data_IF_618759682820
#
_entry.id   IF_618759682820
#
_cell.length_a   1.000
_cell.length_b   1.000
_cell.length_c   1.000
_cell.angle_alpha   90.00
_cell.angle_beta   90.00
_cell.angle_gamma   90.00
#
_symmetry.space_group_name_H-M   'P 1'
#
loop_
_entity.id
_entity.type
_entity.pdbx_description
1 polymer ?
#
# COMPACT_ATOMS: atom_id res chain seq x y z
N UNK A 1 -13.75 17.78 -16.53
CA UNK A 1 -15.18 17.25 -16.25
C UNK A 1 -14.30 15.97 -15.63
N UNK A 2 -13.59 15.20 -16.82
CA UNK A 2 -12.64 13.73 -16.40
C UNK A 2 -11.44 13.91 -15.29
N UNK A 3 -10.92 15.30 -15.48
CA UNK A 3 -9.24 15.67 -14.84
C UNK A 3 -10.33 15.99 -13.21
N UNK A 4 -11.36 16.52 -13.16
CA UNK A 4 -12.08 16.96 -11.74
C UNK A 4 -12.36 15.59 -10.99
N UNK A 5 -12.71 14.78 -11.65
CA UNK A 5 -13.00 13.44 -10.86
C UNK A 5 -11.40 12.25 -9.78
N UNK A 6 -10.38 13.27 -10.46
CA UNK A 6 -8.90 12.99 -9.92
C UNK A 6 -8.98 13.81 -8.35
N UNK A 7 -9.51 14.84 -8.57
CA UNK A 7 -8.94 15.99 -7.28
C UNK A 7 -9.91 15.24 -6.02
N UNK A 8 -8.72 15.29 -5.28
CA UNK A 8 -8.64 15.02 -3.78
C UNK A 8 -9.25 16.23 -2.79
N UNK A 9 -9.53 17.21 -3.21
CA UNK A 9 -9.75 18.61 -2.44
C UNK A 9 -10.67 18.20 -1.11
N UNK A 10 -10.48 18.74 0.00
CA UNK A 10 -11.09 18.65 1.10
C UNK A 10 -10.98 16.82 1.61
N UNK A 11 -10.45 15.87 1.18
CA UNK A 11 -10.57 14.51 1.39
C UNK A 11 -9.16 14.54 2.46
N UNK A 12 -9.77 13.93 3.59
CA UNK A 12 -8.53 13.53 4.82
C UNK A 12 -7.86 12.27 4.14
N UNK A 13 -6.50 12.25 3.79
CA UNK A 13 -6.19 10.78 3.53
C UNK A 13 -4.90 10.11 4.24
N UNK A 14 -4.56 9.11 4.81
CA UNK A 14 -3.79 8.36 6.06
C UNK A 14 -2.94 7.25 4.80
N UNK A 15 -1.43 7.58 4.61
CA UNK A 15 -0.70 6.66 4.43
C UNK A 15 0.57 5.93 5.47
N UNK A 16 0.09 4.24 5.55
CA UNK A 16 0.50 3.52 6.04
C UNK A 16 1.90 3.48 5.24
N UNK A 17 3.33 3.37 5.87
CA UNK A 17 4.77 3.18 5.66
C UNK A 17 5.04 4.47 4.72
N UNK A 18 4.56 5.48 4.70
CA UNK A 18 4.73 6.57 4.27
C UNK A 18 5.53 7.04 3.66
N UNK A 19 6.63 6.94 4.82
CA UNK A 19 7.62 7.52 5.21
C UNK A 19 9.11 7.30 3.76
N UNK A 20 8.92 6.45 2.73
CA UNK A 20 9.68 5.62 2.00
C UNK A 20 8.92 5.40 0.93
N UNK A 21 9.95 5.01 -0.58
CA UNK A 21 9.23 4.30 -1.33
C UNK A 21 7.91 4.48 -2.06
N UNK A 22 7.58 3.16 -2.37
CA UNK A 22 6.03 3.57 -2.65
C UNK A 22 4.89 3.91 -1.31
N UNK A 23 5.06 4.01 -0.49
CA UNK A 23 3.99 4.69 0.36
C UNK A 23 3.89 6.08 0.36
N UNK A 24 5.62 6.79 0.43
CA UNK A 24 6.05 7.80 0.38
C UNK A 24 5.66 8.82 -1.13
N UNK A 25 5.60 7.64 -2.40
CA UNK A 25 5.39 8.27 -3.96
C UNK A 25 3.38 8.35 -3.84
N UNK A 26 2.89 7.47 -3.16
CA UNK A 26 1.23 7.62 -2.91
C UNK A 26 1.04 8.87 -1.99
N UNK A 27 1.93 9.22 -0.84
CA UNK A 27 1.44 10.06 0.03
C UNK A 27 1.79 11.61 -0.90
N UNK A 28 2.89 11.40 -1.92
CA UNK A 28 3.05 12.98 -2.56
C UNK A 28 1.66 12.91 -3.43
N UNK A 29 1.46 11.83 -4.13
CA UNK A 29 0.67 11.95 -5.11
C UNK A 29 -1.32 12.48 -4.68
N UNK A 30 -1.36 11.70 -3.79
CA UNK A 30 -2.69 12.25 -3.00
C UNK A 30 -2.59 14.10 -2.73
N UNK A 31 -1.45 14.54 -1.95
CA UNK A 31 -1.35 15.57 -1.61
C UNK A 31 -1.16 16.53 -2.52
N UNK A 32 -0.63 16.45 -3.91
CA UNK A 32 -0.90 16.81 -4.94
C UNK A 32 -2.23 17.41 -5.57
N UNK A 33 -2.91 16.25 -5.57
CA UNK A 33 -4.33 15.72 -5.97
C UNK A 33 -5.32 16.85 -4.89
N UNK A 34 -4.75 17.42 -3.99
CA UNK A 34 -5.42 18.27 -2.95
C UNK A 34 -6.09 17.33 -1.93
N UNK A 35 -5.60 16.65 -1.07
CA UNK A 35 -6.07 16.17 -0.20
C UNK A 35 -4.99 16.37 0.88
N UNK A 36 -5.53 16.43 2.48
CA UNK A 36 -4.84 16.54 4.04
C UNK A 36 -4.49 15.05 3.64
N UNK A 37 -2.82 14.94 4.16
CA UNK A 37 -2.52 13.94 4.21
C UNK A 37 -1.86 13.84 5.91
N UNK A 38 -1.79 12.62 6.44
CA UNK A 38 -1.10 11.74 7.36
C UNK A 38 -0.15 10.50 6.50
N UNK A 39 0.87 11.00 7.18
CA UNK A 39 1.83 9.83 6.58
C UNK A 39 2.23 9.01 8.33
N UNK A 40 2.22 7.74 8.25
CA UNK A 40 1.95 6.79 9.32
C UNK A 40 2.92 6.16 9.33
N UNK A 41 4.23 6.00 9.67
CA UNK A 41 5.36 4.86 9.98
C UNK A 41 5.65 4.59 11.09
N UNK A 42 6.30 3.21 11.42
CA UNK A 42 7.11 2.90 12.29
C UNK A 42 7.90 3.61 13.06
N UNK A 43 8.52 4.33 12.13
CA UNK A 43 10.31 4.51 12.33
C UNK A 43 9.83 6.12 12.10
N UNK A 44 10.08 6.94 13.62
CA UNK A 44 9.89 8.38 13.60
C UNK A 44 10.71 8.66 12.83
N UNK A 45 12.05 8.45 12.28
CA UNK A 45 12.97 9.47 11.54
C UNK A 45 12.49 9.11 10.06
N UNK A 46 11.98 8.21 9.44
CA UNK A 46 11.38 7.85 8.36
C UNK A 46 10.17 8.56 7.90
N UNK A 47 9.53 8.61 9.48
CA UNK A 47 8.00 9.45 8.97
C UNK A 47 8.57 11.18 8.83
N UNK A 48 9.56 12.04 9.50
CA UNK A 48 9.83 12.86 9.56
C UNK A 48 10.60 13.33 7.95
N UNK A 49 11.63 12.37 7.74
CA UNK A 49 11.97 12.54 6.18
C UNK A 49 11.17 12.14 4.92
N UNK A 50 9.65 11.52 5.13
CA UNK A 50 8.84 11.69 4.27
C UNK A 50 8.08 12.90 4.51
N UNK A 51 7.64 13.52 5.64
CA UNK A 51 6.90 14.80 5.44
C UNK A 51 7.90 15.98 4.90
N UNK A 52 9.40 16.14 5.37
CA UNK A 52 10.46 16.65 4.36
C UNK A 52 10.77 16.72 2.93
N UNK A 53 10.28 15.52 2.64
CA UNK A 53 10.12 15.00 1.09
C UNK A 53 8.81 15.91 0.58
N UNK A 54 7.88 15.76 1.49
CA UNK A 54 6.65 16.48 0.93
C UNK A 54 6.52 18.06 0.64
N UNK A 55 6.76 18.37 2.24
CA UNK A 55 7.20 19.82 2.39
C UNK A 55 8.08 20.56 1.09
N UNK A 56 9.38 19.60 1.14
CA UNK A 56 10.37 20.15 -0.16
C UNK A 56 9.32 21.06 -1.41
N UNK A 57 8.50 19.62 -1.72
CA UNK A 57 7.60 19.74 -3.06
C UNK A 57 6.05 21.12 -2.80
N UNK A 58 6.15 21.30 -1.59
CA UNK A 58 5.50 22.15 -1.32
C UNK A 58 4.10 21.58 -0.90
N UNK A 59 4.11 20.34 -0.41
CA UNK A 59 2.70 20.16 0.17
C UNK A 59 3.24 19.81 1.77
N UNK A 60 2.14 20.18 2.60
CA UNK A 60 2.09 19.66 3.82
C UNK A 60 1.48 18.13 4.52
N UNK A 61 2.15 17.64 5.37
CA UNK A 61 2.10 16.46 5.73
C UNK A 61 2.01 16.13 7.18
N UNK A 62 0.92 15.64 7.76
CA UNK A 62 1.14 15.54 9.40
C UNK A 62 1.79 14.27 9.02
N UNK A 63 2.45 13.96 11.09
CA UNK A 63 3.20 12.59 11.00
C UNK A 63 2.59 12.02 11.80
N UNK A 64 1.95 10.19 11.92
CA UNK A 64 2.17 9.98 13.44
C UNK A 64 2.79 8.74 12.88
N UNK A 65 3.37 8.21 14.83
CA UNK A 65 4.05 6.64 14.76
C UNK A 65 3.00 5.37 14.69
N UNK A 66 3.47 4.47 14.38
CA UNK A 66 2.09 3.73 14.15
C UNK A 66 3.04 2.21 13.60
N UNK A 67 3.02 1.02 14.44
CA UNK A 67 3.57 -0.06 13.73
C UNK A 67 1.99 -0.54 13.62
N UNK A 68 2.04 -0.70 12.40
CA UNK A 68 0.81 -1.89 11.89
C UNK A 68 0.28 -3.15 12.06
N UNK A 69 1.36 -3.42 12.84
CA UNK A 69 1.75 -5.00 13.58
C UNK A 69 0.98 -4.74 15.22
N UNK A 70 0.95 -3.63 15.61
CA UNK A 70 0.16 -3.58 16.96
C UNK A 70 -1.43 -2.91 16.83
N UNK A 71 -2.19 -4.06 16.61
CA UNK A 71 -3.61 -3.56 16.34
C UNK A 71 -4.51 -2.29 17.52
N UNK A 72 -4.09 -2.12 18.74
CA UNK A 72 -4.44 -1.27 19.43
C UNK A 72 -3.71 0.21 19.65
N UNK A 73 -2.66 0.29 18.58
CA UNK A 73 -2.13 1.50 18.17
C UNK A 73 -3.08 1.98 17.40
N UNK A 74 -3.14 0.95 16.35
CA UNK A 74 -3.94 0.93 15.02
C UNK A 74 -5.22 1.75 15.30
N UNK A 75 -5.90 1.07 16.18
CA UNK A 75 -7.30 1.63 16.89
C UNK A 75 -7.19 3.15 17.27
N UNK A 76 -6.08 3.35 18.35
CA UNK A 76 -6.14 4.50 18.96
C UNK A 76 -5.81 6.18 17.71
N UNK A 77 -4.72 5.36 16.66
CA UNK A 77 -4.38 6.11 15.85
C UNK A 77 -5.73 7.06 14.81
N UNK A 78 -6.71 5.59 14.69
CA UNK A 78 -7.73 5.80 13.37
C UNK A 78 -8.72 6.59 14.24
N UNK A 79 -8.68 7.11 15.52
CA UNK A 79 -9.62 7.74 16.51
C UNK A 79 -9.13 9.12 16.71
N UNK A 80 -7.53 9.20 16.95
CA UNK A 80 -6.75 10.26 16.85
C UNK A 80 -6.95 10.81 15.72
N UNK A 81 -7.18 10.43 14.64
CA UNK A 81 -6.93 10.95 13.01
C UNK A 81 -8.43 11.79 12.63
N UNK A 82 -9.55 10.99 13.21
CA UNK A 82 -10.96 11.47 13.23
C UNK A 82 -11.13 12.48 14.47
N UNK A 83 -10.96 12.35 15.22
CA UNK A 83 -11.17 13.48 16.49
C UNK A 83 -10.10 14.51 15.68
N UNK A 84 -8.86 14.73 15.11
CA UNK A 84 -8.76 15.58 14.59
C UNK A 84 -9.03 16.40 13.04
N UNK A 85 -9.43 15.73 12.68
CA UNK A 85 -10.14 16.10 10.60
C UNK A 85 -11.83 15.80 10.83
N UNK A 86 -12.15 15.53 11.86
CA UNK A 86 -13.58 15.37 11.71
C UNK A 86 -14.34 13.66 11.05
N UNK A 87 -13.43 13.47 10.55
CA UNK A 87 -13.20 12.72 9.00
C UNK A 87 -11.96 11.77 8.43
N UNK A 88 -11.78 10.55 7.75
CA UNK A 88 -11.16 10.09 7.32
C UNK A 88 -11.81 9.61 5.93
N UNK A 89 -11.23 9.86 4.53
CA UNK A 89 -11.59 9.44 3.58
C UNK A 89 -11.28 8.29 2.47
N UNK A 90 -9.63 8.34 2.81
CA UNK A 90 -8.84 7.45 2.31
C UNK A 90 -7.65 7.25 3.22
N UNK A 91 -7.81 5.23 2.83
CA UNK A 91 -6.67 4.77 3.43
C UNK A 91 -5.52 4.01 2.41
N UNK A 92 -4.89 3.94 2.33
CA UNK A 92 -3.30 3.61 1.79
C UNK A 92 -2.64 2.53 2.57
N UNK A 93 -2.39 1.12 2.87
CA UNK A 93 -2.06 0.17 3.26
C UNK A 93 -0.61 -0.06 1.94
N UNK A 94 0.46 1.12 2.37
CA UNK A 94 1.87 0.12 1.79
C UNK A 94 2.82 0.03 2.64
N UNK A 95 2.49 -0.20 4.50
CA UNK A 95 3.80 -0.29 4.94
C UNK A 95 3.63 -2.34 4.78
N UNK A 96 4.61 -2.53 4.63
CA UNK A 96 5.23 -3.95 4.35
C UNK A 96 6.48 -4.80 4.65
N UNK A 97 6.47 -5.29 4.53
CA UNK A 97 8.23 -6.06 4.22
C UNK A 97 7.93 -7.62 3.38
N UNK A 98 9.10 -7.56 2.70
CA UNK A 98 9.78 -8.46 2.18
C UNK A 98 10.99 -9.08 2.62
N UNK A 99 10.80 -10.62 2.67
CA UNK A 99 11.87 -10.97 2.86
C UNK A 99 12.54 -11.95 1.55
N UNK A 100 13.62 -12.74 1.08
CA UNK A 100 14.12 -13.86 0.39
C UNK A 100 14.82 -14.93 0.93
N UNK A 101 15.21 -15.47 0.01
CA UNK A 101 16.27 -16.27 -0.50
C UNK A 101 16.23 -17.22 1.60
N UNK A 102 15.01 -17.94 1.60
CA UNK A 102 14.84 -18.86 2.85
C UNK A 102 13.66 -19.86 1.94
N UNK A 103 14.66 -21.23 1.85
CA UNK A 103 13.47 -22.32 1.38
C UNK A 103 12.01 -22.67 2.64
N UNK A 104 11.07 -22.62 1.74
CA UNK A 104 10.54 -22.83 2.82
C UNK A 104 10.07 -24.11 4.03
N UNK A 105 10.98 -25.24 3.90
CA UNK A 105 11.85 -25.78 4.93
C UNK A 105 12.06 -25.89 6.17
N UNK A 106 13.18 -24.16 5.79
CA UNK A 106 14.20 -23.64 6.64
C UNK A 106 13.56 -22.28 7.11
N UNK A 107 11.93 -22.03 6.72
CA UNK A 107 11.58 -21.11 7.51
C UNK A 107 10.90 -20.97 8.60
N UNK A 108 11.72 -20.57 9.73
CA UNK A 108 11.39 -20.24 11.01
C UNK A 108 9.95 -19.70 11.51
N UNK A 109 9.07 -19.86 12.42
CA UNK A 109 7.91 -19.94 12.70
C UNK A 109 7.82 -18.37 13.06
N UNK A 110 8.95 -17.48 13.37
CA UNK A 110 9.28 -16.01 14.07
C UNK A 110 9.38 -15.22 12.57
N UNK A 111 10.16 -15.72 11.44
CA UNK A 111 9.93 -15.00 9.94
C UNK A 111 8.45 -15.33 9.26
N UNK A 112 7.81 -16.54 9.45
CA UNK A 112 6.63 -16.53 8.68
C UNK A 112 5.54 -15.69 9.85
N UNK A 113 5.65 -15.82 10.73
CA UNK A 113 4.74 -14.65 11.66
C UNK A 113 4.99 -13.22 11.50
N UNK A 114 6.45 -12.74 11.50
CA UNK A 114 6.74 -10.96 11.47
C UNK A 114 6.17 -11.03 10.21
N UNK A 115 6.13 -11.47 8.87
CA UNK A 115 5.51 -11.03 7.59
C UNK A 115 4.29 -11.51 7.46
N UNK A 116 3.69 -12.38 8.06
CA UNK A 116 2.00 -12.39 8.58
C UNK A 116 1.66 -11.29 9.01
N UNK A 117 2.18 -10.95 10.03
CA UNK A 117 1.93 -9.53 11.17
C UNK A 117 1.84 -8.34 10.14
N UNK A 118 3.15 -8.00 9.80
CA UNK A 118 3.23 -6.68 9.31
C UNK A 118 2.14 -6.73 7.51
N UNK A 119 2.25 -7.52 7.05
CA UNK A 119 1.72 -7.31 5.70
C UNK A 119 0.16 -7.69 5.18
N UNK A 120 0.01 -9.14 6.24
CA UNK A 120 -1.95 -9.56 6.23
C UNK A 120 -2.65 -8.87 7.59
N UNK A 121 -2.29 -9.26 8.86
CA UNK A 121 -2.60 -8.53 9.64
C UNK A 121 -2.48 -6.93 10.69
N UNK A 122 -1.52 -6.69 10.23
CA UNK A 122 -1.16 -5.16 10.20
C UNK A 122 -2.28 -4.47 8.64
N UNK A 123 -2.38 -4.80 7.46
CA UNK A 123 -3.10 -4.55 6.26
C UNK A 123 -4.72 -4.51 7.22
N UNK A 124 -5.09 -5.70 7.59
CA UNK A 124 -6.29 -6.18 8.38
C UNK A 124 -6.64 -5.04 9.26
N UNK A 125 -5.81 -4.75 10.51
CA UNK A 125 -6.21 -3.76 11.39
C UNK A 125 -6.47 -2.73 10.80
N UNK A 126 -5.46 -1.88 10.08
CA UNK A 126 -5.72 -0.93 9.31
C UNK A 126 -6.97 -0.75 9.22
N UNK A 127 -7.12 -1.17 7.82
CA UNK A 127 -8.98 -1.47 7.29
C UNK A 127 -9.69 -1.59 8.11
N UNK A 128 -10.03 -2.67 9.55
CA UNK A 128 -10.87 -2.66 10.35
C UNK A 128 -11.26 -1.12 10.99
N UNK A 129 -9.94 -0.45 11.87
CA UNK A 129 -10.01 0.65 12.66
C UNK A 129 -10.50 1.71 11.51
N UNK A 130 -9.84 2.02 10.73
CA UNK A 130 -9.85 3.16 9.89
C UNK A 130 -11.59 2.50 8.78
N UNK A 131 -11.65 1.78 8.23
CA UNK A 131 -12.81 1.19 7.65
C UNK A 131 -13.93 1.61 8.28
N UNK A 132 -14.20 1.19 9.72
CA UNK A 132 -15.53 1.21 11.05
C UNK A 132 -15.60 2.85 10.38
N UNK A 133 -14.94 4.01 10.71
CA UNK A 133 -14.90 5.05 10.30
C UNK A 133 -15.67 5.90 9.10
N UNK A 134 -14.99 4.87 8.00
CA UNK A 134 -15.76 5.64 6.75
C UNK A 134 -17.06 4.49 6.52
N UNK A 135 -17.26 3.55 7.15
CA UNK A 135 -18.29 3.14 7.37
C UNK A 135 -19.61 3.73 8.21
N UNK A 136 -19.71 4.36 9.42
CA UNK A 136 -20.20 5.48 9.61
C UNK A 136 -20.51 6.46 8.90
N UNK A 137 -19.21 7.10 8.25
CA UNK A 137 -19.99 8.09 7.83
C UNK A 137 -20.74 7.84 6.01
N UNK A 138 -20.76 6.45 5.90
CA UNK A 138 -21.14 6.02 4.03
C UNK A 138 -20.03 6.33 3.07
N UNK A 139 -18.87 6.70 3.27
CA UNK A 139 -18.12 7.44 2.33
C UNK A 139 -16.78 6.91 3.01
N UNK A 140 -15.45 6.27 2.09
CA UNK A 140 -14.74 5.91 1.91
C UNK A 140 -13.80 5.25 0.96
N UNK A 141 -12.32 5.27 0.47
CA UNK A 141 -11.72 4.43 -0.14
C UNK A 141 -10.64 3.79 0.51
N UNK A 142 -10.30 2.70 0.27
CA UNK A 142 -9.71 1.43 0.86
C UNK A 142 -8.17 1.58 -0.51
N UNK A 143 -6.98 1.72 -0.54
CA UNK A 143 -6.31 1.41 -1.36
C UNK A 143 -5.18 0.06 -0.82
N UNK A 144 -5.18 -1.16 -1.02
CA UNK A 144 -4.08 -1.98 -0.53
C UNK A 144 -2.68 -2.17 -1.50
N UNK A 145 -1.88 -2.25 -0.84
CA UNK A 145 -0.77 -2.63 -1.81
C UNK A 145 -0.38 -4.05 -1.77
N UNK A 146 -0.80 -4.95 -2.86
CA UNK A 146 -0.37 -5.99 -2.54
C UNK A 146 0.95 -6.78 -3.37
N UNK A 147 0.97 -7.69 -4.31
CA UNK A 147 2.04 -7.55 -5.10
C UNK A 147 1.53 -8.60 -6.15
N UNK A 148 2.32 -8.35 -7.02
CA UNK A 148 2.34 -9.67 -8.46
C UNK A 148 2.42 -10.95 -8.04
N UNK A 149 3.18 -10.63 -6.42
CA UNK A 149 3.67 -12.73 -5.83
C UNK A 149 2.64 -12.97 -5.25
N UNK A 150 1.29 -12.52 -5.20
CA UNK A 150 -0.23 -12.42 -5.00
C UNK A 150 -1.20 -13.61 -6.07
N UNK A 151 -0.54 -13.49 -7.89
CA UNK A 151 -1.10 -14.15 -8.20
C UNK A 151 -0.13 -15.19 -8.68
N UNK A 152 1.60 -15.33 -8.67
CA UNK A 152 2.55 -16.17 -9.42
C UNK A 152 3.12 -16.32 -8.07
N UNK A 153 4.52 -17.31 -8.58
CA UNK A 153 5.97 -17.38 -8.07
C UNK A 153 6.42 -17.27 -8.14
N UNK A 154 7.77 -15.68 -7.46
CA UNK A 154 8.59 -15.03 -8.03
C UNK A 154 9.93 -16.32 -8.26
N UNK A 155 10.73 -15.45 -9.89
CA UNK A 155 11.77 -16.49 -9.61
C UNK A 155 12.92 -15.54 -9.99
N UNK A 156 14.16 -16.16 -9.41
CA UNK A 156 14.46 -17.28 -8.74
C UNK A 156 14.35 -17.66 -7.06
N UNK A 157 13.58 -16.22 -6.36
CA UNK A 157 13.15 -16.09 -5.07
C UNK A 157 12.48 -17.18 -4.48
N UNK A 158 12.98 -17.68 -3.02
CA UNK A 158 12.43 -18.34 -1.93
C UNK A 158 11.61 -17.49 -1.41
N UNK A 159 10.21 -17.52 -1.04
CA UNK A 159 9.98 -16.80 -0.52
C UNK A 159 8.19 -17.05 -0.17
N UNK A 160 7.79 -17.67 -0.05
CA UNK A 160 6.64 -18.32 0.12
C UNK A 160 5.78 -18.21 0.88
N UNK A 161 6.50 -17.63 2.14
CA UNK A 161 5.65 -16.76 3.22
C UNK A 161 5.11 -15.04 2.83
N UNK A 162 6.06 -14.81 1.83
CA UNK A 162 5.90 -13.43 1.27
C UNK A 162 4.36 -13.60 0.18
N UNK A 163 4.82 -14.61 -0.64
CA UNK A 163 3.89 -14.81 -1.49
C UNK A 163 2.36 -15.00 -0.84
N UNK A 164 2.21 -16.18 0.18
CA UNK A 164 1.17 -16.36 0.75
C UNK A 164 0.46 -15.44 1.57
N UNK A 165 1.27 -14.42 1.96
CA UNK A 165 0.63 -12.88 2.74
C UNK A 165 0.13 -12.21 1.57
N UNK A 166 0.68 -12.11 0.39
CA UNK A 166 0.44 -11.06 -0.74
C UNK A 166 -1.14 -11.63 -1.56
N UNK A 167 -1.29 -12.88 -1.49
CA UNK A 167 -2.60 -13.25 -2.16
C UNK A 167 -3.35 -13.41 -0.68
N UNK A 168 -3.13 -13.44 0.28
CA UNK A 168 -4.42 -13.16 1.03
C UNK A 168 -4.88 -11.55 1.45
N UNK A 169 -3.66 -10.85 1.02
CA UNK A 169 -4.56 -9.51 0.97
C UNK A 169 -4.87 -9.35 -0.63
N UNK A 170 -4.70 -9.82 -1.43
CA UNK A 170 -5.46 -9.78 -2.38
C UNK A 170 -7.42 -10.15 -2.26
N UNK A 171 -7.08 -11.42 -1.25
CA UNK A 171 -8.54 -11.89 -0.93
C UNK A 171 -9.20 -11.15 -0.13
N UNK A 172 -8.36 -11.22 1.04
CA UNK A 172 -9.05 -10.08 2.00
C UNK A 172 -9.56 -8.75 1.10
N UNK A 173 -8.47 -8.50 0.56
CA UNK A 173 -9.36 -6.74 -0.34
C UNK A 173 -10.66 -7.02 -1.04
N UNK A 174 -11.17 -8.17 -1.39
CA UNK A 174 -12.50 -8.56 -1.94
C UNK A 174 -13.48 -8.80 -1.07
N UNK A 175 -13.17 -9.80 -0.52
CA UNK A 175 -13.62 -9.66 1.37
C UNK A 175 -14.39 -8.40 1.83
N UNK A 176 -13.41 -7.89 2.10
CA UNK A 176 -13.73 -6.27 2.50
C UNK A 176 -14.74 -5.40 1.66
N UNK A 177 -14.29 -5.51 0.27
CA UNK A 177 -15.06 -5.05 -0.16
C UNK A 177 -16.62 -5.33 -0.93
N UNK A 178 -17.06 -6.67 -1.04
CA UNK A 178 -18.13 -7.29 -0.75
C UNK A 178 -18.86 -7.03 0.39
N UNK A 179 -18.25 -6.81 1.29
CA UNK A 179 -19.35 -6.36 2.87
C UNK A 179 -19.42 -4.74 3.35
N UNK A 180 -18.50 -4.26 2.21
CA UNK A 180 -18.80 -2.90 2.30
C UNK A 180 -19.26 -1.71 1.15
N UNK A 181 -19.28 -2.54 0.04
CA UNK A 181 -20.11 -1.38 -0.71
C UNK A 181 -21.00 -1.00 -0.92
N UNK A 182 -22.26 -1.48 -0.46
CA UNK A 182 -23.30 -1.61 -0.27
C UNK A 182 -23.60 -0.21 0.92
N UNK A 183 -22.36 -0.13 1.94
CA UNK A 183 -22.46 0.99 3.11
C UNK A 183 -21.61 2.07 2.61
N UNK A 184 -21.11 2.37 1.46
CA UNK A 184 -20.83 3.27 0.46
C UNK A 184 -18.96 3.19 0.75
N UNK A 185 -18.24 2.29 1.26
CA UNK A 185 -16.84 1.43 1.21
C UNK A 185 -16.38 1.01 0.20
N UNK A 186 -15.32 1.76 -0.63
CA UNK A 186 -15.30 0.83 -1.73
C UNK A 186 -13.20 0.08 -1.64
N UNK A 187 -13.15 -0.85 -1.59
CA UNK A 187 -11.42 -1.91 -1.21
C UNK A 187 -11.20 -2.10 -2.55
N UNK A 188 -10.14 -1.38 -2.86
CA UNK A 188 -9.26 -2.07 -4.02
C UNK A 188 -8.05 -2.26 -3.41
N UNK A 189 -7.09 -2.88 -4.90
CA UNK A 189 -5.88 -3.24 -4.06
C UNK A 189 -4.42 -3.06 -5.52
N UNK A 190 -3.89 -2.78 -5.61
CA UNK A 190 -2.24 -2.39 -6.47
C UNK A 190 -1.41 -3.68 -6.78
N UNK A 191 -1.56 -4.22 -7.38
CA UNK A 191 -0.25 -5.26 -7.06
C UNK A 191 0.91 -5.13 -8.11
N UNK A 192 1.99 -4.35 -7.61
CA UNK A 192 2.75 -3.89 -8.46
C UNK A 192 4.03 -5.39 -8.71
N UNK A 193 5.03 -5.13 -9.72
CA UNK A 193 6.10 -5.54 -9.67
C UNK A 193 7.20 -5.59 -8.94
N UNK A 194 8.62 -5.89 -9.24
CA UNK A 194 9.78 -5.26 -8.82
C UNK A 194 9.75 -3.97 -9.43
N UNK A 195 9.80 -2.72 -8.42
CA UNK A 195 9.81 -1.73 -8.09
C UNK A 195 10.92 -1.03 -7.50
N UNK A 196 11.37 -0.17 -7.90
CA UNK A 196 12.86 0.84 -7.90
C UNK A 196 12.47 1.41 -6.55
N UNK A 197 13.07 0.81 -4.87
CA UNK A 197 12.74 1.31 -3.96
C UNK A 197 13.65 0.86 -2.98
N UNK A 198 14.46 1.66 -1.90
CA UNK A 198 14.73 1.24 -1.15
C UNK A 198 14.66 -0.29 -0.53
N UNK A 199 13.62 -0.90 -0.79
CA UNK A 199 13.35 -2.52 -0.27
C UNK A 199 13.96 -3.63 -1.28
N UNK A 200 14.16 -3.45 -2.51
CA UNK A 200 14.49 -3.77 -3.58
C UNK A 200 16.10 -3.13 -4.31
N UNK A 201 17.16 -1.90 -3.34
CA UNK A 201 18.19 -1.35 -3.52
C UNK A 201 19.16 -2.66 -3.72
N UNK A 202 18.88 -4.12 -2.70
CA UNK A 202 19.67 -4.97 -2.76
C UNK A 202 20.06 -5.63 -4.01
N UNK A 203 19.14 -5.77 -5.08
CA UNK A 203 19.42 -6.17 -6.25
C UNK A 203 20.26 -5.25 -7.31
N UNK A 204 20.80 -4.30 -7.06
CA UNK A 204 21.76 -3.55 -7.76
C UNK A 204 23.06 -4.42 -7.36
N UNK A 205 23.53 -5.37 -6.42
CA UNK A 205 24.63 -5.81 -5.86
C UNK A 205 24.83 -7.06 -6.35
N UNK A 206 23.59 -7.54 -7.17
CA UNK A 206 23.45 -8.96 -8.00
C UNK A 206 22.87 -9.02 -9.17
N UNK A 207 23.69 -9.07 -10.34
CA UNK A 207 23.56 -9.01 -11.66
C UNK A 207 22.39 -9.67 -11.89
N UNK A 208 22.74 -11.34 -11.36
CA UNK A 208 22.38 -12.08 -11.79
C UNK A 208 20.71 -12.31 -11.52
N UNK A 209 20.39 -11.92 -10.38
CA UNK A 209 18.97 -11.67 -9.66
C UNK A 209 18.37 -10.69 -10.22
N UNK A 210 18.83 -9.51 -11.06
CA UNK A 210 18.52 -8.39 -12.12
C UNK A 210 18.27 -8.54 -12.87
N UNK A 211 18.83 -9.52 -14.05
CA UNK A 211 18.74 -9.92 -15.09
C UNK A 211 17.20 -10.83 -15.18
N UNK A 212 17.51 -11.79 -14.02
CA UNK A 212 16.25 -12.59 -14.05
C UNK A 212 15.20 -11.66 -13.91
N UNK A 213 15.00 -10.67 -13.13
CA UNK A 213 13.83 -10.01 -12.85
C UNK A 213 13.56 -9.27 -14.31
N UNK A 214 14.60 -8.79 -14.58
CA UNK A 214 14.23 -7.74 -16.19
C UNK A 214 13.84 -8.78 -17.09
N UNK A 215 14.39 -10.09 -17.85
CA UNK A 215 14.15 -10.42 -18.70
C UNK A 215 13.11 -11.53 -18.30
N UNK A 216 11.99 -11.36 -17.11
CA UNK A 216 10.70 -11.79 -17.19
C UNK A 216 9.90 -11.39 -17.21
N UNK A 217 10.51 -9.38 -17.50
CA UNK A 217 9.88 -8.59 -17.57
C UNK A 217 9.62 -8.02 -19.06
N UNK A 218 8.33 -8.23 -19.55
CA UNK A 218 7.57 -7.71 -21.26
C UNK A 218 8.26 -6.37 -21.44
N UNK A 219 8.41 -5.44 -20.32
CA UNK A 219 8.74 -4.08 -20.59
C UNK A 219 10.39 -4.05 -20.12
N UNK A 220 10.66 -5.16 -19.94
CA UNK A 220 12.29 -5.43 -19.78
C UNK A 220 13.13 -4.15 -18.76
N UNK A 221 12.70 -3.46 -17.72
CA UNK A 221 12.74 -2.55 -16.87
C UNK A 221 12.23 -2.77 -15.72
N UNK A 222 12.90 -1.96 -14.25
CA UNK A 222 12.11 -2.12 -12.81
C UNK A 222 10.84 -0.57 -13.24
N UNK A 223 10.25 -0.91 -12.29
CA UNK A 223 8.99 -0.07 -12.18
C UNK A 223 9.43 1.03 -11.42
N UNK A 224 8.84 2.48 -11.57
CA UNK A 224 9.25 3.25 -11.14
C UNK A 224 7.87 3.71 -9.85
N UNK A 225 8.53 4.46 -8.91
CA UNK A 225 6.82 4.35 -7.64
C UNK A 225 5.81 5.57 -8.21
N UNK A 226 6.44 6.52 -8.92
CA UNK A 226 5.31 6.92 -9.56
C UNK A 226 4.10 6.27 -10.20
N UNK A 227 4.56 5.20 -10.87
CA UNK A 227 3.89 4.62 -11.87
C UNK A 227 2.93 3.48 -10.39
N UNK A 228 3.30 3.12 -9.65
CA UNK A 228 2.21 2.84 -8.36
C UNK A 228 1.42 3.47 -7.83
N UNK A 229 1.95 5.08 -7.68
CA UNK A 229 1.30 6.35 -7.09
C UNK A 229 0.08 6.49 -7.76
N UNK A 230 0.23 6.71 -9.43
CA UNK A 230 -0.75 6.52 -10.62
C UNK A 230 -2.22 6.31 -10.49
N UNK A 231 -1.84 4.94 -10.49
CA UNK A 231 -2.48 3.74 -9.97
C UNK A 231 -3.40 3.87 -8.62
N UNK A 232 -2.65 4.34 -7.50
CA UNK A 232 -3.37 4.23 -6.01
C UNK A 232 -4.54 5.81 -6.21
N UNK A 233 -3.70 6.95 -6.33
CA UNK A 233 -4.30 7.92 -6.58
C UNK A 233 -5.95 7.73 -7.85
N UNK A 234 -5.91 6.88 -8.90
CA UNK A 234 -7.01 6.90 -9.21
C UNK A 234 -7.79 5.86 -8.65
N UNK A 235 -7.78 4.38 -7.97
CA UNK A 235 -8.20 4.16 -7.07
C UNK A 235 -8.75 4.71 -5.42
N UNK A 236 -8.46 5.74 -5.08
CA UNK A 236 -8.75 6.65 -4.21
C UNK A 236 -9.90 7.50 -4.48
N UNK A 237 -9.90 7.98 -5.96
CA UNK A 237 -10.41 8.96 -6.20
C UNK A 237 -11.79 8.92 -6.72
N UNK A 238 -12.73 9.67 -7.06
CA UNK A 238 -14.12 9.67 -7.66
C UNK A 238 -13.99 8.85 -9.45
N UNK A 239 -12.96 9.11 -9.71
CA UNK A 239 -12.37 8.52 -11.02
C UNK A 239 -12.77 6.48 -11.36
N UNK A 240 -12.55 5.83 -9.78
CA UNK A 240 -12.81 4.58 -9.66
C UNK A 240 -13.92 4.32 -9.02
N UNK A 241 -14.94 5.36 -8.88
CA UNK A 241 -16.59 5.16 -8.00
C UNK A 241 -17.01 3.99 -8.29
N UNK A 242 -17.00 3.25 -9.77
CA UNK A 242 -17.69 1.80 -9.80
C UNK A 242 -16.94 0.50 -9.71
N UNK A 243 -15.33 0.79 -9.02
CA UNK A 243 -14.17 0.09 -8.85
C UNK A 243 -14.55 -0.37 -7.07
N UNK A 244 -14.53 -1.53 -6.66
CA UNK A 244 -14.45 -2.35 -5.71
C UNK A 244 -14.20 -3.77 -5.64
N UNK A 245 -12.78 -4.29 -5.49
CA UNK A 245 -12.59 -5.48 -4.83
C UNK A 245 -11.50 -6.00 -6.54
N UNK A 246 -11.24 -4.82 -7.07
CA UNK A 246 -10.55 -5.17 -7.56
C UNK A 246 -9.08 -5.40 -7.15
N UNK A 247 -8.03 -6.16 -8.03
CA UNK A 247 -6.75 -6.15 -7.78
C UNK A 247 -5.87 -5.72 -9.03
N UNK A 248 -5.44 -4.44 -9.13
CA UNK A 248 -5.01 -3.76 -10.33
C UNK A 248 -3.90 -4.20 -10.58
N UNK A 249 -3.07 -5.08 -11.30
CA UNK A 249 -1.58 -5.30 -11.71
C UNK A 249 -1.11 -3.99 -12.35
N UNK A 250 0.22 -3.68 -11.86
CA UNK A 250 0.88 -2.82 -12.16
C UNK A 250 2.48 -3.64 -12.42
N UNK A 251 2.43 -4.89 -13.37
CA UNK A 251 3.72 -5.05 -13.43
C UNK A 251 4.68 -5.67 -14.32
N UNK A 252 4.63 -4.34 -15.48
CA UNK A 252 5.07 -4.35 -16.46
C UNK A 252 4.82 -5.44 -17.72
N UNK A 253 3.73 -6.05 -17.34
CA UNK A 253 3.14 -7.41 -18.05
C UNK A 253 3.92 -8.60 -17.36
N UNK A 254 4.85 -8.67 -16.45
CA UNK A 254 5.27 -9.74 -15.61
C UNK A 254 3.83 -11.13 -15.49
N UNK A 255 2.92 -11.17 -15.50
CA UNK A 255 2.13 -12.25 -15.42
C UNK A 255 1.50 -12.30 -16.91
N UNK A 256 1.85 -11.83 -17.68
CA UNK A 256 1.35 -12.54 -18.82
C UNK A 256 1.78 -13.78 -19.37
N UNK A 257 2.50 -14.29 -18.83
CA UNK A 257 2.98 -15.61 -19.31
C UNK A 257 3.67 -16.69 -18.41
#
# INVERSE_FOLDING_TARGET
MYLDLFKLTGRIALVTGGGRGIGLACAEALAEAGARLTIADRDASLADQGRMTLRAKGYDADTVIMDVANSGRVTQVADEVVARYGRIDILVNSAGIARSETPAEKVTDEQWLNVLDVNLNGTFWCCRAFGSHMLQAHSGAIVNIGSMSGFIVNKPQEQSYYNASKAAVHHLTKSLAAEWAARGVRVNAVAPTYIATPLTAFVESDPALYDAWITNTPMARLGRVEEIASVVLFLASDAASLMTGSIVLADGGYTCW
#
